data_IF_271843568046
#
_entry.id   IF_271843568046
#
_cell.length_a   1.000
_cell.length_b   1.000
_cell.length_c   1.000
_cell.angle_alpha   90.00
_cell.angle_beta   90.00
_cell.angle_gamma   90.00
#
_symmetry.space_group_name_H-M   'P 1'
#
loop_
_entity.id
_entity.type
_entity.pdbx_description
1 polymer ?
#
# COMPACT_ATOMS: atom_id res chain seq x y z
N UNK A 1 -16.88 7.70 19.89
CA UNK A 1 -16.88 8.19 18.51
C UNK A 1 -15.23 8.16 18.36
N UNK A 2 -14.36 7.49 17.98
CA UNK A 2 -13.10 7.35 17.66
C UNK A 2 -12.69 8.41 16.94
N UNK A 3 -11.38 9.20 17.42
CA UNK A 3 -11.20 10.47 16.69
C UNK A 3 -10.78 10.18 15.06
N UNK A 4 -11.00 10.76 14.16
CA UNK A 4 -10.65 10.03 12.90
C UNK A 4 -9.16 10.24 12.56
N UNK A 5 -8.36 9.18 12.69
CA UNK A 5 -6.62 8.86 12.74
C UNK A 5 -5.98 9.76 11.50
N UNK A 6 -7.06 10.10 10.53
CA UNK A 6 -6.95 10.39 9.22
C UNK A 6 -5.81 11.88 9.23
N UNK A 7 -4.43 12.01 8.96
CA UNK A 7 -3.48 13.10 8.54
C UNK A 7 -3.37 13.17 7.52
N UNK A 8 -3.76 14.56 7.35
CA UNK A 8 -3.42 15.27 5.85
C UNK A 8 -2.10 15.39 5.51
N UNK A 9 -1.89 14.46 4.30
CA UNK A 9 -0.50 14.39 4.00
C UNK A 9 0.21 15.62 3.32
N UNK A 10 -0.87 16.60 3.48
CA UNK A 10 -0.38 17.85 3.16
C UNK A 10 0.41 18.74 4.09
N UNK A 11 0.16 18.21 5.20
CA UNK A 11 0.46 18.78 6.76
C UNK A 11 1.89 18.61 6.93
N UNK A 12 2.96 17.32 6.40
CA UNK A 12 3.59 16.74 6.44
C UNK A 12 4.94 18.03 7.24
N UNK A 13 5.70 17.86 7.82
CA UNK A 13 6.37 19.09 8.63
C UNK A 13 7.25 19.69 8.21
N UNK A 14 7.75 18.38 6.48
CA UNK A 14 9.07 19.45 5.67
C UNK A 14 8.84 19.18 4.65
N UNK A 15 7.28 19.25 3.74
CA UNK A 15 7.03 19.63 2.52
C UNK A 15 7.58 21.10 2.66
N UNK A 16 7.69 21.52 1.32
CA UNK A 16 7.66 23.10 1.08
C UNK A 16 6.46 23.22 0.44
N UNK A 17 6.30 24.65 -0.05
CA UNK A 17 4.96 24.98 -0.55
C UNK A 17 4.41 24.63 -1.50
N UNK A 18 5.57 24.70 -2.13
CA UNK A 18 5.16 23.54 -3.79
C UNK A 18 4.63 22.32 -3.72
N UNK A 19 5.33 21.69 -2.94
CA UNK A 19 4.88 19.93 -2.91
C UNK A 19 3.48 19.71 -1.73
N UNK A 20 3.40 20.67 -1.07
CA UNK A 20 2.00 21.09 -0.21
C UNK A 20 1.09 21.14 -1.55
N UNK A 21 1.51 22.02 -3.05
CA UNK A 21 0.66 22.27 -3.26
C UNK A 21 0.53 21.01 -4.08
N UNK A 22 1.19 20.37 -4.68
CA UNK A 22 1.32 19.08 -5.51
C UNK A 22 0.85 17.85 -5.07
N UNK A 23 1.21 17.38 -3.86
CA UNK A 23 0.13 16.96 -2.84
C UNK A 23 -1.23 16.84 -2.98
N UNK A 24 -1.70 18.61 -2.82
CA UNK A 24 -3.19 18.64 -2.35
C UNK A 24 -3.71 18.43 -3.90
N UNK A 25 -3.33 18.34 -4.90
CA UNK A 25 -3.42 18.05 -6.27
C UNK A 25 -3.80 16.97 -6.60
N UNK A 26 -2.44 15.90 -6.28
CA UNK A 26 -2.35 14.40 -6.53
C UNK A 26 -3.38 13.86 -5.71
N UNK A 27 -3.46 14.41 -3.97
CA UNK A 27 -4.88 13.72 -3.45
C UNK A 27 -6.38 14.10 -4.25
N UNK A 28 -6.29 15.09 -4.59
CA UNK A 28 -8.22 15.43 -5.64
C UNK A 28 -7.94 14.61 -6.40
N UNK A 29 -6.75 14.61 -7.45
CA UNK A 29 -6.91 13.66 -8.50
C UNK A 29 -7.08 12.04 -8.36
N UNK A 30 -6.46 11.39 -7.48
CA UNK A 30 -6.58 10.67 -6.65
C UNK A 30 -7.95 10.24 -5.97
N UNK A 31 -8.01 10.96 -5.55
CA UNK A 31 -9.94 10.52 -5.30
C UNK A 31 -10.62 10.61 -6.26
N UNK A 32 -10.41 11.66 -7.18
CA UNK A 32 -11.44 11.56 -8.14
C UNK A 32 -11.45 10.39 -9.24
N UNK A 33 -10.41 9.95 -8.92
CA UNK A 33 -9.92 8.13 -9.84
C UNK A 33 -10.61 7.40 -9.06
N UNK A 34 -10.30 7.39 -7.93
CA UNK A 34 -11.39 5.99 -6.96
C UNK A 34 -13.13 6.26 -6.75
N UNK A 35 -13.17 7.21 -7.38
CA UNK A 35 -15.00 7.47 -7.48
C UNK A 35 -15.89 6.75 -8.47
N UNK A 36 -14.63 6.00 -9.40
CA UNK A 36 -14.87 4.89 -10.64
C UNK A 36 -15.58 3.89 -9.95
N UNK A 37 -16.97 3.40 -10.54
CA UNK A 37 -17.91 2.52 -9.81
C UNK A 37 -17.00 0.94 -10.04
N UNK A 38 -16.17 1.06 -11.30
CA UNK A 38 -15.51 -0.24 -10.96
C UNK A 38 -14.00 -0.85 -10.10
N UNK A 39 -14.05 -0.13 -9.03
CA UNK A 39 -13.60 -0.12 -8.07
C UNK A 39 -13.59 -0.58 -6.94
N UNK A 40 -14.04 -1.45 -5.84
CA UNK A 40 -15.07 -1.94 -5.02
C UNK A 40 -14.35 -2.40 -4.00
N UNK A 41 -14.84 -2.49 -2.86
CA UNK A 41 -14.48 -1.64 -1.48
C UNK A 41 -13.07 -2.50 -1.06
N UNK A 42 -12.43 -3.31 -1.50
CA UNK A 42 -11.07 -3.93 -1.51
C UNK A 42 -10.27 -3.02 -1.68
N UNK A 43 -10.24 -1.81 -3.11
CA UNK A 43 -9.70 -1.10 -3.77
C UNK A 43 -10.39 0.48 -3.65
N UNK A 44 -10.93 0.86 -2.53
CA UNK A 44 -11.94 1.70 -2.66
C UNK A 44 -10.51 3.54 -2.40
N UNK A 45 -10.83 4.40 -2.18
CA UNK A 45 -9.99 5.46 -2.08
C UNK A 45 -9.93 5.40 -0.32
N UNK A 46 -10.58 4.54 0.39
CA UNK A 46 -10.47 4.54 1.38
C UNK A 46 -9.21 3.44 1.66
N UNK A 47 -9.09 2.43 1.16
CA UNK A 47 -7.86 1.60 1.15
C UNK A 47 -6.37 2.58 0.83
N UNK A 48 -6.45 3.51 -0.10
CA UNK A 48 -5.16 4.32 -0.21
C UNK A 48 -5.38 5.22 0.95
N UNK A 49 -6.14 5.97 1.62
CA UNK A 49 -6.19 6.53 2.61
C UNK A 49 -5.00 5.97 3.93
N UNK A 50 -6.08 4.78 3.92
CA UNK A 50 -5.21 3.46 4.91
C UNK A 50 -3.53 3.51 4.65
N UNK A 51 -3.64 2.80 3.39
CA UNK A 51 -1.70 2.58 3.08
C UNK A 51 -1.40 4.16 3.31
N UNK A 52 -1.78 5.17 2.98
CA UNK A 52 -1.21 6.54 3.04
C UNK A 52 -0.69 6.65 4.91
N UNK A 53 -1.78 6.64 5.33
CA UNK A 53 -1.57 6.60 6.71
C UNK A 53 -0.62 5.32 7.85
N UNK A 54 -0.36 4.05 7.22
CA UNK A 54 0.48 3.20 7.25
C UNK A 54 2.02 3.80 6.54
N UNK A 55 2.39 4.44 5.48
CA UNK A 55 3.04 4.74 5.23
C UNK A 55 3.89 6.01 5.17
N UNK A 56 2.98 7.24 6.12
CA UNK A 56 3.62 8.53 7.20
C UNK A 56 3.91 7.95 8.60
N UNK A 57 3.50 6.68 9.15
CA UNK A 57 3.82 6.26 10.42
C UNK A 57 4.74 5.89 9.94
N UNK A 58 5.27 4.39 8.82
CA UNK A 58 6.50 4.02 9.12
C UNK A 58 7.81 5.25 8.52
N UNK A 59 7.48 6.12 7.72
CA UNK A 59 8.00 7.02 7.65
C UNK A 59 9.04 8.03 8.28
N UNK A 60 8.46 8.60 9.66
CA UNK A 60 8.42 8.90 10.64
C UNK A 60 9.14 8.31 11.49
N UNK A 61 8.88 6.97 11.65
CA UNK A 61 9.92 6.12 12.83
C UNK A 61 11.49 5.71 12.19
N UNK A 62 11.40 5.34 10.50
CA UNK A 62 12.52 5.48 10.04
C UNK A 62 13.00 6.39 9.71
N UNK A 63 12.58 7.68 9.66
CA UNK A 63 13.50 8.88 9.64
C UNK A 63 13.92 9.02 11.10
N UNK A 64 13.31 8.76 12.40
CA UNK A 64 14.45 8.87 13.35
C UNK A 64 15.17 8.17 13.57
N UNK A 65 15.19 6.50 13.17
CA UNK A 65 16.22 5.70 13.02
C UNK A 65 17.07 6.15 12.13
N UNK A 66 17.14 6.87 10.87
CA UNK A 66 18.38 7.05 9.82
C UNK A 66 18.80 8.21 10.82
N UNK A 67 18.12 8.96 10.77
CA UNK A 67 18.80 10.32 12.01
C UNK A 67 20.09 10.11 12.96
N UNK A 68 19.40 8.76 14.14
CA UNK A 68 19.98 8.11 14.70
C UNK A 68 21.42 7.62 14.62
N UNK A 69 21.68 6.54 13.41
CA UNK A 69 22.16 6.16 12.30
C UNK A 69 23.00 7.08 11.47
N UNK A 70 22.66 8.28 11.54
CA UNK A 70 23.97 9.71 10.53
C UNK A 70 23.49 8.54 9.21
N UNK A 71 22.33 8.45 8.68
CA UNK A 71 22.16 7.57 7.32
C UNK A 71 21.41 8.86 6.43
N UNK A 72 21.04 9.23 4.97
CA UNK A 72 20.55 10.09 3.99
C UNK A 72 18.71 10.23 4.68
N UNK A 73 18.89 11.19 4.61
CA UNK A 73 16.78 11.29 4.81
C UNK A 73 16.32 10.79 3.71
N UNK A 74 15.24 10.13 3.95
CA UNK A 74 14.42 9.49 2.91
C UNK A 74 13.38 10.94 2.39
N UNK A 75 12.68 11.15 1.20
CA UNK A 75 11.93 11.97 0.68
C UNK A 75 10.76 11.61 1.18
N UNK A 76 9.61 12.40 1.93
CA UNK A 76 8.93 12.49 2.54
C UNK A 76 7.65 12.63 1.05
N UNK A 77 7.98 13.26 0.01
CA UNK A 77 6.91 13.64 -0.80
C UNK A 77 7.26 12.24 -1.77
N UNK A 78 8.25 11.40 -2.26
CA UNK A 78 7.90 10.13 -2.81
C UNK A 78 7.21 9.11 -1.86
N UNK A 79 7.67 9.33 -0.77
CA UNK A 79 6.42 8.31 -0.06
C UNK A 79 5.06 8.78 -0.28
N UNK A 80 4.60 10.07 0.27
CA UNK A 80 3.50 10.53 -0.29
C UNK A 80 3.00 10.35 -1.25
N UNK A 81 2.91 10.69 -2.79
CA UNK A 81 3.11 10.33 -3.85
C UNK A 81 2.83 8.98 -3.98
N UNK A 82 4.11 8.14 -3.94
CA UNK A 82 3.88 6.63 -4.21
C UNK A 82 2.64 5.93 -3.22
N UNK A 83 2.19 6.24 -2.32
CA UNK A 83 1.36 5.72 -1.64
C UNK A 83 -0.05 6.26 -1.94
N UNK A 84 -0.25 7.69 -2.67
CA UNK A 84 -1.54 7.51 -3.49
C UNK A 84 -1.51 7.05 -4.60
N UNK A 85 -1.01 6.84 -5.15
CA UNK A 85 -0.82 6.84 -6.79
C UNK A 85 -0.39 4.93 -6.95
N UNK A 86 0.14 4.54 -5.89
CA UNK A 86 0.52 2.51 -5.86
C UNK A 86 -0.83 1.60 -6.79
N UNK A 87 -2.18 2.33 -6.52
CA UNK A 87 -3.05 1.55 -7.42
C UNK A 87 -3.51 1.52 -8.22
N UNK A 88 -3.19 3.29 -8.74
CA UNK A 88 -3.56 3.57 -10.42
C UNK A 88 -2.39 2.99 -11.29
N UNK A 89 -3.43 2.70 -12.37
CA UNK A 89 -3.26 1.97 -13.44
C UNK A 89 -2.23 0.07 -13.07
N UNK A 90 -3.00 0.02 -11.74
CA UNK A 90 -3.31 -1.76 -11.71
C UNK A 90 -4.48 -2.58 -12.44
N UNK A 91 -3.36 -3.20 -13.33
CA UNK A 91 -3.86 -4.10 -13.85
C UNK A 91 -5.20 -5.04 -13.99
N UNK A 92 -5.14 -5.32 -12.11
CA UNK A 92 -6.24 -5.74 -11.99
C UNK A 92 -8.06 -5.27 -12.54
N UNK A 93 -7.79 -4.34 -12.69
CA UNK A 93 -9.11 -2.67 -13.02
C UNK A 93 -8.58 -2.58 -14.43
N UNK A 94 -7.69 -2.55 -14.84
CA UNK A 94 -7.08 -1.73 -16.33
C UNK A 94 -7.18 -2.45 -17.33
N UNK A 95 -8.38 -2.60 -18.35
CA UNK A 95 -7.79 -3.31 -19.98
C UNK A 95 -6.75 -2.49 -20.58
N UNK A 96 -5.93 -3.97 -20.91
CA UNK A 96 -4.26 -3.54 -20.99
C UNK A 96 -4.29 -3.46 -22.38
N UNK A 97 -4.97 -2.73 -22.97
CA UNK A 97 -5.29 -2.28 -24.87
C UNK A 97 -4.79 -0.76 -24.68
N UNK A 98 -4.37 -0.48 -23.65
CA UNK A 98 -4.27 1.11 -24.11
C UNK A 98 -3.16 1.91 -23.94
N UNK A 99 -1.95 2.09 -24.17
CA UNK A 99 -0.85 2.32 -23.77
C UNK A 99 -0.80 4.16 -22.76
N UNK A 100 -2.00 4.57 -23.39
CA UNK A 100 -2.04 5.69 -23.12
C UNK A 100 -2.62 5.89 -21.40
N UNK A 101 -3.06 4.46 -21.07
CA UNK A 101 -2.78 4.60 -19.40
C UNK A 101 -1.74 4.41 -18.51
N UNK A 102 -0.75 4.20 -19.46
CA UNK A 102 1.08 4.08 -18.77
C UNK A 102 0.72 5.59 -17.76
N UNK A 103 0.22 6.60 -18.62
CA UNK A 103 1.27 7.68 -19.05
C UNK A 103 -0.04 8.36 -17.66
N UNK A 104 -1.28 7.78 -17.17
CA UNK A 104 -1.83 8.25 -16.24
C UNK A 104 -1.39 8.59 -15.20
N UNK A 105 -0.46 8.61 -14.26
CA UNK A 105 0.43 8.40 -13.04
C UNK A 105 1.29 9.96 -13.55
N UNK A 106 2.12 9.44 -14.54
CA UNK A 106 3.18 10.28 -14.54
C UNK A 106 2.27 11.47 -15.22
N UNK A 107 1.31 11.77 -15.86
CA UNK A 107 0.52 12.99 -15.89
C UNK A 107 0.25 13.57 -15.37
N UNK A 108 -0.60 12.95 -13.95
CA UNK A 108 -0.82 13.23 -12.67
C UNK A 108 0.16 14.39 -12.10
N UNK A 109 1.32 13.67 -12.15
CA UNK A 109 2.73 14.19 -11.37
C UNK A 109 2.97 15.78 -12.31
N UNK A 110 3.13 15.73 -13.28
CA UNK A 110 3.82 16.39 -14.37
C UNK A 110 2.79 17.66 -14.26
N UNK A 111 1.34 16.98 -14.29
CA UNK A 111 0.33 18.38 -13.91
C UNK A 111 0.14 18.68 -12.63
N UNK A 112 0.47 18.23 -11.41
CA UNK A 112 0.68 18.75 -10.82
C UNK A 112 1.76 20.12 -10.78
N UNK A 113 2.96 19.90 -11.20
CA UNK A 113 4.00 20.49 -11.24
C UNK A 113 5.11 20.14 -11.13
N UNK A 114 5.41 19.20 -11.02
CA UNK A 114 6.28 18.17 -10.86
C UNK A 114 7.45 18.14 -11.96
N UNK A 115 8.69 17.70 -12.44
CA UNK A 115 9.34 17.69 -13.54
C UNK A 115 9.13 16.17 -14.02
N UNK A 116 9.45 15.69 -15.51
CA UNK A 116 9.17 14.20 -16.13
C UNK A 116 10.36 13.76 -15.33
N UNK A 117 11.46 13.75 -14.90
CA UNK A 117 12.81 13.27 -14.43
C UNK A 117 11.65 12.79 -13.27
N UNK A 118 11.48 13.06 -11.98
CA UNK A 118 10.54 12.99 -10.63
C UNK A 118 9.29 11.97 -11.44
N UNK A 119 8.35 12.12 -11.83
CA UNK A 119 7.01 11.18 -12.78
C UNK A 119 7.80 10.22 -12.87
N UNK A 120 8.85 9.85 -14.01
CA UNK A 120 9.69 8.92 -14.19
C UNK A 120 10.55 7.88 -12.82
N UNK A 121 10.54 8.79 -11.67
CA UNK A 121 10.77 8.62 -10.73
C UNK A 121 9.74 7.88 -9.78
N UNK A 122 8.58 8.44 -9.52
CA UNK A 122 7.69 8.22 -8.84
C UNK A 122 6.96 6.89 -9.79
N UNK A 123 6.95 6.93 -11.19
CA UNK A 123 6.24 5.89 -12.12
C UNK A 123 7.36 4.06 -11.77
N UNK A 124 8.50 4.34 -11.58
CA UNK A 124 9.75 3.36 -10.86
C UNK A 124 9.37 2.56 -9.71
N UNK A 125 9.00 3.85 -8.58
CA UNK A 125 8.59 3.66 -7.77
C UNK A 125 7.13 2.73 -7.61
N UNK A 126 6.48 3.20 -7.96
CA UNK A 126 4.87 2.53 -7.78
C UNK A 126 4.70 1.11 -8.71
N UNK A 127 5.36 1.02 -9.99
CA UNK A 127 5.42 -0.14 -10.28
C UNK A 127 6.46 -1.45 -9.36
N UNK A 128 7.24 -0.94 -8.41
CA UNK A 128 7.50 -1.91 -7.71
C UNK A 128 7.20 -2.32 -6.31
N UNK A 129 5.34 -1.39 -6.06
CA UNK A 129 4.81 -1.69 -4.89
C UNK A 129 4.34 -3.08 -5.20
N UNK A 130 3.88 -3.72 -6.39
CA UNK A 130 3.26 -4.81 -6.42
C UNK A 130 3.68 -6.14 -5.69
N UNK A 131 2.97 -6.85 -5.17
CA UNK A 131 3.29 -8.15 -4.27
C UNK A 131 3.55 -9.21 -5.78
N UNK A 132 3.17 -9.23 -6.63
CA UNK A 132 3.51 -9.88 -8.04
C UNK A 132 4.62 -9.88 -8.38
N UNK A 133 5.18 -8.11 -8.54
CA UNK A 133 6.27 -8.26 -9.11
C UNK A 133 7.41 -8.30 -8.15
N UNK A 134 7.61 -8.31 -7.48
CA UNK A 134 8.51 -8.87 -6.09
C UNK A 134 8.23 -10.36 -6.44
N UNK A 135 7.48 -11.40 -5.98
CA UNK A 135 7.49 -12.69 -6.24
C UNK A 135 8.29 -12.82 -8.19
N UNK A 136 7.59 -12.08 -8.84
CA UNK A 136 8.60 -12.40 -10.33
C UNK A 136 9.65 -12.06 -10.39
N UNK A 137 10.24 -11.28 -9.72
CA UNK A 137 11.59 -10.63 -10.08
C UNK A 137 11.84 -10.30 -8.06
N UNK A 138 12.46 -10.24 -6.96
CA UNK A 138 12.48 -9.98 -5.79
C UNK A 138 14.36 -9.47 -5.86
N UNK A 139 15.29 -9.28 -6.80
CA UNK A 139 16.30 -9.04 -7.30
C UNK A 139 15.84 -7.34 -8.08
N UNK A 140 15.21 -7.36 -8.82
CA UNK A 140 14.96 -6.43 -9.24
C UNK A 140 14.55 -5.47 -7.99
N UNK A 141 13.60 -6.08 -7.49
CA UNK A 141 12.69 -4.97 -6.38
C UNK A 141 13.84 -4.59 -5.25
N UNK A 142 15.21 -5.51 -4.64
CA UNK A 142 16.23 -5.11 -3.90
C UNK A 142 17.15 -3.69 -4.88
N UNK A 143 16.98 -3.97 -5.87
CA UNK A 143 18.10 -2.78 -6.91
C UNK A 143 17.14 -1.77 -6.85
N UNK A 144 15.95 -1.80 -6.95
CA UNK A 144 15.00 -0.42 -7.20
C UNK A 144 14.87 0.01 -5.67
N UNK A 145 14.93 -0.54 -4.36
CA UNK A 145 15.10 0.14 -3.10
C UNK A 145 16.21 0.27 -3.29
N UNK A 146 17.31 -0.06 -3.25
CA UNK A 146 18.56 0.88 -3.35
C UNK A 146 18.59 2.16 -3.91
N UNK A 147 17.89 2.29 -4.99
CA UNK A 147 18.17 3.46 -5.46
C UNK A 147 16.85 4.45 -4.94
N UNK A 148 15.55 4.13 -4.69
CA UNK A 148 14.43 4.61 -4.22
C UNK A 148 13.97 4.19 -2.84
N UNK A 149 14.89 4.50 -1.60
CA UNK A 149 14.45 3.69 -0.53
C UNK A 149 13.22 3.99 0.31
N UNK A 150 12.82 4.72 -0.14
CA UNK A 150 10.96 4.98 -0.26
C UNK A 150 9.91 3.73 -0.52
N UNK A 151 10.09 3.10 -1.38
CA UNK A 151 9.48 2.06 -2.21
C UNK A 151 9.71 0.92 -1.02
N UNK A 152 10.40 0.65 -0.36
CA UNK A 152 10.50 -0.17 1.08
C UNK A 152 9.18 0.02 2.14
N UNK A 153 8.84 1.73 2.13
CA UNK A 153 8.01 2.42 2.99
C UNK A 153 6.63 2.08 2.01
N UNK A 154 6.29 2.32 1.02
CA UNK A 154 5.21 2.26 0.39
C UNK A 154 4.79 0.51 0.36
N UNK A 155 5.93 -0.16 -0.33
CA UNK A 155 5.44 -1.79 -0.28
C UNK A 155 5.11 -2.12 1.12
N UNK A 156 5.56 -2.05 2.34
CA UNK A 156 5.13 -2.08 3.88
C UNK A 156 4.04 -1.67 3.70
N UNK A 157 3.52 -0.70 3.52
CA UNK A 157 2.47 0.38 4.03
C UNK A 157 0.86 -0.46 3.20
N UNK A 158 1.27 -0.88 2.13
CA UNK A 158 -0.04 -1.45 1.11
C UNK A 158 0.19 -2.90 1.95
N UNK A 159 1.11 -3.61 2.09
CA UNK A 159 0.93 -4.74 2.41
C UNK A 159 0.60 -4.68 4.07
N UNK A 160 0.49 -3.95 4.89
CA UNK A 160 0.27 -3.55 6.23
C UNK A 160 -1.13 -3.57 6.11
N UNK A 161 -2.09 -2.84 5.41
CA UNK A 161 -3.30 -2.90 4.89
C UNK A 161 -4.03 -4.32 4.44
N UNK A 162 -3.43 -4.59 3.79
CA UNK A 162 -3.72 -6.66 3.82
C UNK A 162 -3.57 -7.86 4.66
N UNK A 163 -3.54 -6.97 5.30
CA UNK A 163 -3.41 -8.03 7.28
C UNK A 163 -3.99 -7.35 8.44
N UNK A 164 -4.54 -8.34 9.59
CA UNK A 164 -4.99 -7.95 10.74
C UNK A 164 -6.37 -7.82 10.24
N UNK A 165 -6.84 -6.88 11.36
CA UNK A 165 -8.66 -7.04 11.01
C UNK A 165 -9.21 -6.38 9.39
N UNK A 166 -8.09 -5.44 8.90
CA UNK A 166 -8.93 -5.01 7.58
C UNK A 166 -8.53 -6.24 6.91
N UNK A 167 -7.34 -6.76 7.11
CA UNK A 167 -6.89 -8.09 6.30
C UNK A 167 -7.87 -8.73 5.96
N UNK A 168 -8.52 -9.63 7.27
CA UNK A 168 -9.83 -9.98 7.24
C UNK A 168 -10.92 -9.89 6.51
N UNK A 169 -11.32 -8.57 6.93
CA UNK A 169 -12.21 -8.33 6.21
C UNK A 169 -12.59 -7.88 4.40
N UNK A 170 -11.10 -7.42 4.63
CA UNK A 170 -10.52 -7.44 2.90
C UNK A 170 -10.64 -8.94 2.33
N UNK A 171 -10.17 -9.71 2.30
CA UNK A 171 -10.47 -11.21 2.13
C UNK A 171 -11.20 -12.04 1.94
N UNK A 172 -12.31 -11.42 2.86
CA UNK A 172 -13.83 -12.12 2.63
C UNK A 172 -14.62 -11.31 2.09
N UNK A 173 -14.42 -10.06 1.88
CA UNK A 173 -15.12 -9.16 0.87
C UNK A 173 -14.75 -9.64 -0.15
N UNK A 174 -14.02 -9.81 -0.36
CA UNK A 174 -12.99 -9.53 -2.15
C UNK A 174 -13.03 -11.29 -2.67
N UNK A 175 -13.52 -12.14 -1.85
CA UNK A 175 -13.83 -13.59 -2.06
C UNK A 175 -15.09 -13.66 -2.51
N UNK A 176 -16.18 -13.24 -1.39
CA UNK A 176 -17.80 -13.06 -1.48
C UNK A 176 -17.52 -12.17 -3.08
N UNK A 177 -17.07 -11.18 -3.49
CA UNK A 177 -18.06 -10.55 -4.20
C UNK A 177 -17.51 -10.74 -5.50
N UNK A 178 -15.94 -12.22 -6.33
CA UNK A 178 -15.74 -12.38 -7.22
C UNK A 178 -16.17 -13.75 -6.83
N UNK A 179 -17.56 -14.19 -6.26
CA UNK A 179 -17.64 -15.50 -6.25
C UNK A 179 -16.53 -17.06 -6.29
N UNK A 180 -15.55 -16.48 -6.24
CA UNK A 180 -14.29 -17.02 -6.18
C UNK A 180 -13.52 -18.24 -5.31
N UNK A 181 -13.97 -17.63 -3.98
CA UNK A 181 -12.95 -18.48 -2.81
C UNK A 181 -14.55 -18.95 -2.15
N UNK A 182 -14.72 -20.02 -1.47
CA UNK A 182 -15.73 -20.26 -0.62
C UNK A 182 -14.74 -19.49 1.29
N UNK A 183 -15.39 -19.33 2.17
CA UNK A 183 -14.85 -19.06 3.24
C UNK A 183 -14.08 -20.32 3.81
N UNK A 184 -13.77 -21.25 3.54
CA UNK A 184 -12.55 -22.45 3.76
C UNK A 184 -11.15 -21.43 2.83
N UNK A 185 -11.46 -21.24 1.81
CA UNK A 185 -10.48 -20.99 0.49
C UNK A 185 -9.93 -19.78 1.08
N UNK A 186 -10.70 -18.91 2.02
CA UNK A 186 -10.64 -17.79 2.31
C UNK A 186 -9.71 -17.74 3.87
N UNK A 187 -10.16 -18.75 4.84
CA UNK A 187 -9.28 -18.96 5.75
C UNK A 187 -7.60 -19.56 4.85
N UNK A 188 -7.58 -20.70 3.76
CA UNK A 188 -6.38 -21.26 3.01
C UNK A 188 -5.49 -20.11 2.68
N UNK A 189 -6.50 -18.72 2.16
CA UNK A 189 -5.51 -17.38 1.44
C UNK A 189 -4.68 -16.52 3.00
N UNK A 190 -5.04 -17.11 4.00
CA UNK A 190 -4.30 -16.47 4.94
C UNK A 190 -3.02 -17.30 5.41
N UNK A 191 -2.80 -18.43 4.78
CA UNK A 191 -1.76 -19.04 5.16
C UNK A 191 -0.58 -19.34 3.62
N UNK A 192 -1.50 -19.27 2.79
CA UNK A 192 -0.96 -18.90 1.73
C UNK A 192 -0.51 -17.66 1.46
N UNK A 193 -0.80 -16.73 2.20
CA UNK A 193 -0.61 -14.83 1.46
C UNK A 193 -0.11 -14.18 2.70
N UNK A 194 -1.24 -14.12 3.54
CA UNK A 194 -1.48 -13.32 4.39
C UNK A 194 -0.27 -13.03 5.69
N UNK A 195 -0.45 -14.52 6.14
CA UNK A 195 1.38 -14.41 6.97
C UNK A 195 1.77 -14.43 6.82
N UNK A 196 2.57 -14.66 5.73
CA UNK A 196 4.04 -14.69 4.43
C UNK A 196 3.96 -13.11 4.61
N UNK A 197 3.16 -12.40 4.57
CA UNK A 197 3.98 -10.90 4.37
C UNK A 197 4.55 -10.16 5.63
N UNK A 198 4.40 -11.10 6.74
CA UNK A 198 5.15 -10.02 7.50
C UNK A 198 6.49 -10.41 7.53
N UNK A 199 7.18 -11.51 6.94
CA UNK A 199 8.41 -12.04 6.85
C UNK A 199 8.75 -11.62 5.31
N UNK A 200 8.11 -10.57 4.51
CA UNK A 200 8.23 -9.84 3.23
C UNK A 200 8.59 -8.13 3.95
N UNK A 201 7.98 -8.03 4.96
CA UNK A 201 8.44 -6.43 5.56
C UNK A 201 9.84 -6.24 5.12
N UNK A 202 10.15 -4.70 4.81
CA UNK A 202 11.85 -4.33 4.35
C UNK A 202 12.06 -3.13 5.50
N UNK A 203 10.96 -2.60 6.20
CA UNK A 203 11.83 -1.17 7.43
C UNK A 203 10.96 -2.61 8.74
N UNK A 204 12.06 -1.77 9.99
CA UNK A 204 12.00 -2.62 10.81
C UNK A 204 10.21 -1.63 11.75
N UNK A 205 10.52 -0.76 11.24
CA UNK A 205 8.90 -0.46 11.80
C UNK A 205 7.64 -1.32 11.58
N UNK A 206 7.92 -1.98 9.99
CA UNK A 206 6.85 -2.32 8.98
C UNK A 206 6.75 -3.68 9.78
N UNK A 207 8.02 -4.61 10.19
CA UNK A 207 7.91 -5.84 10.41
C UNK A 207 7.45 -5.55 11.61
N UNK A 208 7.35 -4.57 12.62
CA UNK A 208 7.02 -4.62 14.37
C UNK A 208 5.07 -4.77 14.11
N UNK A 209 4.73 -3.69 13.03
CA UNK A 209 3.44 -3.19 12.89
C UNK A 209 2.81 -4.92 11.97
N UNK A 210 3.45 -5.40 11.62
CA UNK A 210 2.76 -6.56 10.65
C UNK A 210 2.60 -8.00 11.59
N UNK A 211 3.61 -8.14 12.56
CA UNK A 211 3.54 -8.47 13.53
C UNK A 211 2.45 -8.72 14.72
N UNK A 212 2.58 -7.55 14.73
CA UNK A 212 1.18 -7.45 15.75
C UNK A 212 -0.39 -7.47 14.77
N UNK A 213 -0.36 -7.23 13.79
CA UNK A 213 -1.15 -7.20 12.41
C UNK A 213 -1.53 -9.30 12.24
N UNK A 214 -0.27 -10.03 12.08
CA UNK A 214 -0.69 -10.74 11.91
C UNK A 214 -0.70 -12.11 13.07
N UNK A 215 -0.70 -11.41 14.35
CA UNK A 215 -1.23 -12.24 15.63
C UNK A 215 -2.34 -12.04 15.37
N UNK A 216 -3.32 -10.94 15.09
CA UNK A 216 -4.87 -11.06 14.93
C UNK A 216 -5.42 -11.85 13.92
N UNK A 217 -4.52 -12.08 12.77
CA UNK A 217 -4.85 -13.23 11.91
C UNK A 217 -4.68 -14.45 12.71
N UNK A 218 -3.59 -15.00 13.09
CA UNK A 218 -3.49 -16.29 13.93
C UNK A 218 -4.84 -16.41 14.83
N UNK A 219 -5.03 -15.69 15.59
CA UNK A 219 -6.10 -15.49 16.78
C UNK A 219 -7.59 -15.72 15.64
N UNK A 220 -7.77 -15.09 14.85
CA UNK A 220 -8.73 -15.32 14.40
C UNK A 220 -8.85 -16.56 13.52
N UNK A 221 -8.23 -17.28 13.37
CA UNK A 221 -7.71 -18.56 12.78
C UNK A 221 -8.39 -19.79 13.77
N UNK A 222 -7.70 -19.38 14.96
CA UNK A 222 -8.61 -19.78 16.41
C UNK A 222 -9.32 -19.91 16.28
N UNK A 223 -10.01 -18.85 16.57
CA UNK A 223 -11.18 -19.09 16.76
C UNK A 223 -12.35 -19.59 15.71
N UNK A 224 -11.74 -19.30 14.04
CA UNK A 224 -12.52 -20.37 12.93
C UNK A 224 -12.50 -21.29 13.74
N UNK A 225 -11.23 -22.17 14.19
CA UNK A 225 -11.15 -23.33 14.00
C UNK A 225 -11.98 -24.38 15.02
N UNK A 226 -12.03 -23.43 16.17
CA UNK A 226 -13.30 -23.53 17.49
C UNK A 226 -14.73 -23.72 16.79
N UNK A 227 -14.83 -22.51 16.23
CA UNK A 227 -16.64 -22.10 15.69
C UNK A 227 -16.93 -23.48 14.45
N UNK A 228 -16.28 -23.71 13.64
CA UNK A 228 -16.17 -24.73 12.49
C UNK A 228 -16.26 -26.61 13.26
N UNK A 229 -15.27 -26.69 14.08
CA UNK A 229 -15.53 -28.07 15.06
C UNK A 229 -15.09 -29.31 14.26
N UNK A 230 -15.02 -30.51 14.36
CA UNK A 230 -14.13 -31.30 14.07
C UNK A 230 -15.40 -31.44 12.50
N UNK A 231 -16.03 -30.94 11.99
CA UNK A 231 -16.87 -31.14 10.71
C UNK A 231 -16.77 -30.22 9.56
N UNK A 232 -15.46 -29.31 9.45
CA UNK A 232 -15.29 -28.40 8.82
C UNK A 232 -14.50 -28.96 7.35
N UNK A 233 -15.51 -29.43 6.21
CA UNK A 233 -15.44 -29.58 4.97
C UNK A 233 -16.62 -28.81 4.32
#
# INVERSE_FOLDING_TARGET
MAKDKYVDPATYPSLSDHEISTVRKIYAFTETYFRNPRFDASHDFRHVRRVLSNALTILEKEEEERKQKALPALNPLSVILGALLHDVEDKKYVDVTTDQQKMTLQKAVIDAGMPHSYAEHIQLLVEGVSYSSEIKNPQNVKNVIDIIPELAIVQDADRLDAIGAIGIARCFTFGGAKGARSLQDSIQHFEDKLLKLEGMMKTETGKAMAKERSDRIREFMEWWKDEVGATGT
#
